data_IF_089775608181
#
_entry.id   IF_089775608181
#
_cell.length_a   1.000
_cell.length_b   1.000
_cell.length_c   1.000
_cell.angle_alpha   90.00
_cell.angle_beta   90.00
_cell.angle_gamma   90.00
#
_symmetry.space_group_name_H-M   'P 1'
#
loop_
_entity.id
_entity.type
_entity.pdbx_description
1 polymer ?
#
# COMPACT_ATOMS: atom_id res chain seq x y z
N UNK A 1 -1.31 -26.08 16.18
CA UNK A 1 -1.73 -24.94 17.06
C UNK A 1 -1.27 -23.62 16.43
N UNK A 2 -1.77 -22.58 16.11
CA UNK A 2 -2.10 -21.20 15.34
C UNK A 2 -0.98 -20.67 15.89
N UNK A 3 -0.32 -19.93 15.45
CA UNK A 3 0.13 -18.72 16.18
C UNK A 3 0.15 -17.49 15.01
N UNK A 4 -0.91 -16.60 15.56
CA UNK A 4 -1.49 -15.33 15.37
C UNK A 4 -0.17 -14.40 15.42
N UNK A 5 0.75 -14.48 14.50
CA UNK A 5 1.61 -13.41 14.37
C UNK A 5 0.92 -12.01 14.51
N UNK A 6 1.00 -11.08 15.72
CA UNK A 6 -0.11 -9.84 15.75
C UNK A 6 0.67 -8.92 14.94
N UNK A 7 -0.70 -9.13 13.89
CA UNK A 7 -0.35 -7.99 13.24
C UNK A 7 -0.26 -6.06 13.75
N UNK A 8 0.99 -5.32 13.33
CA UNK A 8 0.67 -3.97 13.76
C UNK A 8 0.54 -3.54 12.76
N UNK A 9 -0.60 -2.62 13.09
CA UNK A 9 -1.78 -2.03 12.46
C UNK A 9 -1.71 -0.34 12.45
N UNK A 10 -1.30 0.34 11.46
CA UNK A 10 -1.37 1.78 11.37
C UNK A 10 -2.59 2.48 11.10
N UNK A 11 -3.18 3.66 11.81
CA UNK A 11 -4.22 4.29 10.55
C UNK A 11 -3.30 5.11 9.70
N UNK A 12 -3.74 4.81 8.61
CA UNK A 12 -3.10 5.97 7.63
C UNK A 12 -4.27 7.20 6.61
N UNK A 13 -3.72 7.80 5.93
CA UNK A 13 -4.38 8.67 5.13
C UNK A 13 -3.98 8.32 3.93
N UNK A 14 -4.89 8.52 2.74
CA UNK A 14 -4.26 8.14 0.86
C UNK A 14 -5.22 9.05 0.68
N UNK A 15 -4.71 10.20 0.33
CA UNK A 15 -5.95 11.50 0.13
C UNK A 15 -6.54 11.71 1.36
N UNK A 16 -7.98 11.85 0.70
CA UNK A 16 -9.20 12.05 1.76
C UNK A 16 -9.36 10.70 2.09
N UNK A 17 -8.95 9.55 2.17
CA UNK A 17 -9.60 8.38 2.62
C UNK A 17 -8.60 7.39 3.95
N UNK A 18 -9.25 7.36 4.34
CA UNK A 18 -8.56 7.18 5.98
C UNK A 18 -8.79 5.46 6.47
N UNK A 19 -7.49 4.59 6.27
CA UNK A 19 -7.43 3.53 6.40
C UNK A 19 -6.52 3.13 7.35
N UNK A 20 -6.61 1.68 8.12
CA UNK A 20 -5.38 0.92 8.84
C UNK A 20 -4.71 0.21 7.61
N UNK A 21 -3.60 0.62 7.79
CA UNK A 21 -2.51 -0.15 7.20
C UNK A 21 -1.69 -1.40 8.00
N UNK A 22 -1.11 -2.57 7.44
CA UNK A 22 -0.61 -3.22 8.14
C UNK A 22 1.17 -2.90 7.78
N UNK A 23 1.82 -2.43 8.81
CA UNK A 23 3.14 -2.24 9.01
C UNK A 23 3.73 -4.16 8.57
N UNK A 24 4.85 -3.81 7.59
CA UNK A 24 5.37 -5.14 7.09
C UNK A 24 6.80 -4.80 6.87
N UNK A 25 7.63 -4.83 7.37
CA UNK A 25 9.08 -4.32 7.57
C UNK A 25 10.05 -5.64 6.37
N UNK A 26 8.96 -6.45 5.82
CA UNK A 26 10.18 -6.96 4.66
C UNK A 26 9.19 -6.86 3.37
N UNK A 27 7.84 -5.70 3.38
CA UNK A 27 8.08 -4.91 2.31
C UNK A 27 8.85 -3.98 1.74
N UNK A 28 9.41 -3.92 0.63
CA UNK A 28 10.27 -3.01 0.09
C UNK A 28 9.61 -1.35 -0.87
N UNK A 29 8.22 -1.73 -0.59
CA UNK A 29 7.34 -1.06 -1.67
C UNK A 29 6.00 -0.89 -0.37
N UNK A 30 5.14 0.24 -0.28
CA UNK A 30 4.02 0.78 -0.07
C UNK A 30 2.80 0.24 -0.88
N UNK A 31 2.61 -1.34 -0.70
CA UNK A 31 0.89 -1.93 -1.42
C UNK A 31 0.03 -0.77 -1.13
N UNK A 32 -1.28 -0.58 -1.82
CA UNK A 32 -2.59 0.00 -1.12
C UNK A 32 -3.13 -0.81 -2.31
N UNK A 33 -4.49 -1.28 -1.60
CA UNK A 33 -5.61 -2.12 -2.52
C UNK A 33 -6.37 -1.29 -3.50
N UNK A 34 -6.00 -1.98 -4.40
CA UNK A 34 -7.06 -1.64 -5.63
C UNK A 34 -8.10 -0.53 -5.49
N UNK A 35 -9.06 -1.26 -4.27
CA UNK A 35 -10.23 -0.63 -3.79
C UNK A 35 -10.43 0.71 -3.08
N UNK A 36 -9.22 1.18 -2.92
CA UNK A 36 -9.23 2.47 -1.77
C UNK A 36 -8.00 3.13 -3.37
N UNK A 37 -7.38 3.03 -4.48
CA UNK A 37 -7.27 3.19 -5.59
C UNK A 37 -8.65 3.93 -6.36
N UNK A 38 -9.45 2.69 -6.96
CA UNK A 38 -10.43 2.90 -7.30
C UNK A 38 -11.48 4.22 -6.62
N UNK A 39 -11.01 4.15 -5.33
CA UNK A 39 -12.63 4.87 -4.70
C UNK A 39 -12.37 6.33 -5.34
N UNK A 40 -10.50 6.39 -5.22
CA UNK A 40 -10.44 8.23 -5.75
C UNK A 40 -11.26 9.02 -6.71
N UNK A 41 -11.90 10.20 -6.20
CA UNK A 41 -12.76 11.04 -7.85
C UNK A 41 -11.66 11.37 -8.83
N UNK A 42 -10.34 11.24 -8.33
CA UNK A 42 -9.30 11.49 -9.32
C UNK A 42 -8.42 10.69 -9.04
N UNK A 43 -7.74 8.92 -9.35
CA UNK A 43 -6.71 8.65 -9.07
C UNK A 43 -6.02 8.37 -10.02
N UNK A 44 -4.46 8.84 -8.77
CA UNK A 44 -3.37 9.15 -9.83
C UNK A 44 -2.87 8.30 -10.88
N UNK A 45 -1.61 8.70 -11.88
CA UNK A 45 -1.75 8.42 -13.03
C UNK A 45 -0.92 7.12 -12.95
N UNK A 46 -1.48 5.95 -13.38
CA UNK A 46 -0.55 4.52 -14.11
C UNK A 46 0.84 5.05 -14.66
N UNK A 47 1.75 4.68 -13.83
CA UNK A 47 3.22 4.69 -14.16
C UNK A 47 3.66 3.63 -15.21
N UNK A 48 3.45 2.38 -14.53
CA UNK A 48 3.68 0.93 -15.30
C UNK A 48 3.07 -0.44 -14.66
N UNK A 49 2.74 -1.57 -15.68
CA UNK A 49 2.14 -2.28 -14.74
C UNK A 49 3.64 -3.55 -13.87
N UNK A 50 3.50 -4.04 -12.64
CA UNK A 50 4.18 -4.51 -12.05
C UNK A 50 3.79 -6.05 -11.90
N UNK A 51 4.75 -7.12 -11.65
CA UNK A 51 4.09 -8.21 -11.14
C UNK A 51 4.77 -8.69 -9.43
N UNK A 52 3.72 -8.58 -8.42
CA UNK A 52 4.76 -8.69 -7.16
C UNK A 52 4.85 -9.71 -6.77
N UNK A 53 6.32 -10.02 -6.02
CA UNK A 53 6.25 -11.74 -5.52
C UNK A 53 6.13 -11.57 -4.06
N UNK A 54 4.98 -12.46 -3.95
CA UNK A 54 5.37 -13.00 -2.50
C UNK A 54 5.94 -14.08 -1.73
N UNK A 55 5.37 -13.79 -1.04
CA UNK A 55 6.38 -14.88 0.08
C UNK A 55 5.51 -16.37 0.12
N UNK A 56 5.58 -17.05 -0.18
CA UNK A 56 4.99 -18.85 -0.63
C UNK A 56 5.42 -19.44 -2.16
N UNK A 57 5.05 -20.45 -2.38
CA UNK A 57 5.36 -20.85 -3.56
C UNK A 57 4.61 -20.45 -4.48
N UNK A 58 5.40 -20.13 -5.18
CA UNK A 58 4.68 -19.40 -6.70
C UNK A 58 3.54 -18.27 -6.62
N UNK A 59 3.41 -17.41 -5.16
CA UNK A 59 2.75 -16.50 -5.06
C UNK A 59 3.33 -15.42 -5.85
N UNK A 60 2.35 -14.57 -6.84
CA UNK A 60 2.46 -13.32 -7.24
C UNK A 60 1.10 -12.57 -7.81
N UNK A 61 1.32 -11.20 -7.34
CA UNK A 61 0.12 -10.38 -7.53
C UNK A 61 0.41 -9.54 -8.65
N UNK A 62 -0.43 -9.39 -9.74
CA UNK A 62 -0.52 -8.32 -10.68
C UNK A 62 -0.82 -6.92 -10.08
N UNK A 63 0.12 -5.79 -10.14
CA UNK A 63 -0.74 -4.33 -10.10
C UNK A 63 0.10 -3.73 -11.18
N UNK A 64 -0.30 -2.16 -10.52
CA UNK A 64 0.41 -1.34 -11.09
C UNK A 64 1.46 -0.25 -10.26
N UNK A 65 2.35 0.68 -10.69
CA UNK A 65 3.20 1.38 -10.17
C UNK A 65 1.94 2.78 -10.34
N UNK A 66 1.54 3.32 -9.21
CA UNK A 66 1.20 4.60 -9.47
C UNK A 66 1.90 6.43 -9.19
N UNK A 67 2.19 7.33 -9.76
CA UNK A 67 2.39 8.66 -9.04
C UNK A 67 2.58 8.40 -7.41
N UNK A 68 3.20 9.42 -7.22
CA UNK A 68 3.59 9.54 -6.14
C UNK A 68 2.48 9.96 -5.12
N UNK A 69 2.32 9.20 -3.98
CA UNK A 69 0.91 9.53 -3.38
C UNK A 69 1.27 9.80 -2.00
N UNK A 70 0.24 11.02 -1.19
CA UNK A 70 0.90 11.82 -0.62
C UNK A 70 -0.02 10.53 0.72
N UNK A 71 0.74 10.21 1.96
CA UNK A 71 0.25 9.48 2.86
C UNK A 71 0.58 10.41 4.40
N UNK A 72 -0.90 10.59 5.37
CA UNK A 72 -0.40 10.96 6.75
C UNK A 72 -0.48 9.61 7.30
N UNK A 73 1.08 9.86 8.59
CA UNK A 73 0.69 8.78 9.39
C UNK A 73 0.83 9.72 10.78
N UNK A 74 -0.10 9.06 11.64
CA UNK A 74 -0.07 10.57 12.76
C UNK A 74 -0.24 11.92 12.37
N UNK A 75 0.77 12.75 12.44
CA UNK A 75 0.81 13.90 12.29
C UNK A 75 1.67 14.22 10.42
N UNK A 76 2.35 13.61 10.51
CA UNK A 76 3.26 13.39 9.55
C UNK A 76 2.66 13.25 8.23
N UNK A 77 3.14 14.11 7.05
CA UNK A 77 2.86 13.96 5.78
C UNK A 77 4.12 13.42 5.17
N UNK A 78 4.23 12.45 4.03
CA UNK A 78 5.32 11.53 3.83
C UNK A 78 4.57 11.27 1.72
N UNK A 79 5.94 11.80 1.45
CA UNK A 79 6.04 11.36 -0.54
C UNK A 79 7.19 10.83 -0.52
N UNK A 80 7.03 9.72 -1.72
CA UNK A 80 8.31 9.29 -1.97
C UNK A 80 8.49 10.30 -3.26
N UNK A 81 9.74 11.12 -3.30
CA UNK A 81 10.24 11.85 -4.84
C UNK A 81 11.22 10.72 -5.46
N UNK A 82 10.49 10.54 -6.65
CA UNK A 82 11.12 9.55 -7.45
C UNK A 82 12.34 10.30 -8.26
#
# INVERSE_FOLDING_TARGET
MNQLASQICLKVQVGDILMYAVVDSAADVNIIFDRVYASKKQPPSKLRDVKLLMTGRDSSMQGFVVDPVRLKIGFCWYQKQL
#
